data_IF_130847813901
#
_entry.id   IF_130847813901
#
_cell.length_a   1.000
_cell.length_b   1.000
_cell.length_c   1.000
_cell.angle_alpha   90.00
_cell.angle_beta   90.00
_cell.angle_gamma   90.00
#
_symmetry.space_group_name_H-M   'P 1'
#
loop_
_entity.id
_entity.type
_entity.pdbx_description
1 polymer ?
#
# COMPACT_ATOMS: atom_id res chain seq x y z
N UNK A 1 -18.12 -13.99 8.58
CA UNK A 1 -16.98 -14.82 8.54
C UNK A 1 -16.46 -14.66 10.06
N UNK A 2 -16.37 -16.00 10.70
CA UNK A 2 -16.44 -15.99 12.18
C UNK A 2 -14.06 -15.75 12.52
N UNK A 3 -13.37 -15.49 11.04
CA UNK A 3 -12.06 -15.20 11.31
C UNK A 3 -11.54 -13.93 12.24
N UNK A 4 -10.82 -14.21 13.11
CA UNK A 4 -9.96 -13.70 14.38
C UNK A 4 -8.80 -12.75 13.85
N UNK A 5 -9.03 -11.52 13.35
CA UNK A 5 -7.50 -10.88 12.73
C UNK A 5 -7.60 -9.83 14.04
N UNK A 6 -5.91 -9.36 14.15
CA UNK A 6 -5.59 -8.03 13.97
C UNK A 6 -4.73 -7.46 13.42
N UNK A 7 -4.89 -6.19 13.37
CA UNK A 7 -4.31 -5.24 12.41
C UNK A 7 -3.21 -4.26 12.60
N UNK A 8 -1.92 -4.54 12.30
CA UNK A 8 -1.09 -3.44 12.55
C UNK A 8 -0.81 -2.08 11.48
N UNK A 9 -1.13 -1.16 12.10
CA UNK A 9 -1.26 -0.25 11.05
C UNK A 9 -0.11 0.77 10.93
N UNK A 10 0.77 0.83 10.56
CA UNK A 10 1.63 2.16 10.30
C UNK A 10 1.13 3.45 10.17
N UNK A 11 1.62 4.46 10.93
CA UNK A 11 1.14 5.82 10.88
C UNK A 11 1.08 6.64 9.90
N UNK A 12 1.96 6.07 9.03
CA UNK A 12 2.25 6.69 7.89
C UNK A 12 2.24 8.31 7.54
N UNK A 13 3.56 8.50 7.62
CA UNK A 13 4.37 9.80 7.66
C UNK A 13 4.25 10.36 6.00
N UNK A 14 4.09 11.31 6.31
CA UNK A 14 4.41 12.37 6.31
C UNK A 14 3.10 12.88 7.02
N UNK A 15 1.69 12.74 6.67
CA UNK A 15 0.38 13.41 6.55
C UNK A 15 -0.55 12.21 7.59
N UNK A 16 0.14 11.13 8.25
CA UNK A 16 -0.17 10.37 9.44
C UNK A 16 -1.52 9.64 8.88
N UNK A 17 -2.08 9.49 7.52
CA UNK A 17 -3.16 8.73 7.64
C UNK A 17 -3.29 7.36 8.12
N UNK A 18 -2.43 6.24 8.10
CA UNK A 18 -2.58 5.14 9.47
C UNK A 18 -3.39 5.55 10.62
N UNK A 19 -2.46 6.09 10.99
CA UNK A 19 -3.16 6.99 12.43
C UNK A 19 -4.58 7.49 12.85
N UNK A 20 -4.31 8.65 11.90
CA UNK A 20 -5.70 9.37 11.59
C UNK A 20 -7.04 8.80 11.02
N UNK A 21 -6.87 8.25 9.80
CA UNK A 21 -8.16 7.41 9.45
C UNK A 21 -7.88 5.90 9.50
N UNK A 22 -7.11 5.12 9.26
CA UNK A 22 -6.90 3.58 9.13
C UNK A 22 -7.70 3.39 10.49
N UNK A 23 -6.47 3.99 11.73
CA UNK A 23 -7.11 3.34 13.18
C UNK A 23 -8.50 3.78 13.59
N UNK A 24 -8.59 4.85 12.98
CA UNK A 24 -10.22 5.28 13.42
C UNK A 24 -11.22 4.42 12.75
N UNK A 25 -11.06 4.25 11.61
CA UNK A 25 -12.51 3.54 10.84
C UNK A 25 -12.33 2.36 11.35
N UNK A 26 -10.96 1.63 11.74
CA UNK A 26 -10.94 0.20 12.30
C UNK A 26 -11.62 -0.30 13.62
N UNK A 27 -11.66 0.81 14.54
CA UNK A 27 -12.34 1.46 15.87
C UNK A 27 -13.61 1.55 15.42
N UNK A 28 -14.19 2.08 14.82
CA UNK A 28 -15.67 2.38 14.53
C UNK A 28 -15.91 0.56 13.92
N UNK A 29 -15.17 -0.34 13.36
CA UNK A 29 -15.82 -1.47 12.82
C UNK A 29 -15.95 -2.23 13.81
N UNK A 30 -15.31 -1.99 15.05
CA UNK A 30 -14.85 -3.29 16.55
C UNK A 30 -13.55 -4.18 15.88
N UNK A 31 -12.52 -3.51 14.91
CA UNK A 31 -11.38 -4.99 14.45
C UNK A 31 -10.60 -3.75 15.07
N UNK A 32 -9.84 -5.11 16.05
CA UNK A 32 -8.67 -5.06 16.79
C UNK A 32 -7.43 -4.72 15.81
N UNK A 33 -7.15 -3.41 16.31
CA UNK A 33 -5.74 -2.50 15.72
C UNK A 33 -4.60 -1.64 16.47
N UNK A 34 -3.47 -2.16 16.42
CA UNK A 34 -2.54 -1.68 17.02
C UNK A 34 -1.61 -0.61 15.96
N UNK A 35 -1.13 0.77 16.67
CA UNK A 35 -0.54 1.59 15.84
C UNK A 35 0.82 1.24 16.29
N UNK A 36 1.56 1.18 15.09
CA UNK A 36 3.01 1.43 15.11
C UNK A 36 3.13 2.90 14.25
N UNK A 37 5.01 3.24 14.90
CA UNK A 37 5.47 3.97 13.62
C UNK A 37 6.16 3.23 12.66
N UNK A 38 6.30 4.37 11.57
CA UNK A 38 6.78 3.54 10.28
C UNK A 38 8.12 2.58 10.33
N UNK A 39 8.98 3.32 10.75
CA UNK A 39 10.31 2.66 11.57
C UNK A 39 10.08 1.20 12.29
N UNK A 40 8.83 1.23 12.58
CA UNK A 40 9.00 0.04 13.76
C UNK A 40 8.32 -1.22 12.71
N UNK A 41 8.00 -1.38 11.68
CA UNK A 41 7.14 -2.48 10.73
C UNK A 41 8.62 -3.31 10.83
N UNK A 42 9.62 -3.43 10.58
CA UNK A 42 11.14 -4.14 10.29
C UNK A 42 10.46 -4.98 11.58
N UNK A 43 10.59 -4.35 12.85
CA UNK A 43 10.32 -5.12 14.22
C UNK A 43 9.57 -5.87 14.45
N UNK A 44 8.50 -5.68 13.93
CA UNK A 44 7.17 -6.68 13.98
C UNK A 44 6.83 -7.62 12.90
N UNK A 45 7.46 -7.12 11.29
CA UNK A 45 7.41 -8.42 10.64
C UNK A 45 8.96 -9.37 11.13
N UNK A 46 9.85 -9.11 11.77
CA UNK A 46 10.58 -10.16 12.28
C UNK A 46 10.42 -10.68 13.38
N UNK A 47 9.59 -10.21 13.53
CA UNK A 47 8.88 -10.94 15.53
C UNK A 47 8.17 -12.28 15.19
N UNK A 48 7.46 -12.33 14.28
CA UNK A 48 6.69 -13.57 13.96
C UNK A 48 5.25 -13.53 13.73
N UNK A 49 5.20 -12.37 14.51
CA UNK A 49 3.43 -11.94 14.66
C UNK A 49 3.32 -11.63 13.26
N UNK A 50 3.92 -11.22 12.45
CA UNK A 50 2.59 -10.36 11.11
C UNK A 50 2.51 -11.92 10.22
N UNK A 51 1.30 -12.05 9.86
CA UNK A 51 1.05 -13.23 8.98
C UNK A 51 0.79 -12.58 7.34
N UNK A 52 0.30 -11.74 7.13
CA UNK A 52 0.25 -11.03 5.78
C UNK A 52 0.70 -9.69 5.69
N UNK A 53 1.15 -8.74 4.66
CA UNK A 53 0.97 -7.40 5.07
C UNK A 53 0.10 -7.38 3.19
N UNK A 54 -1.14 -6.43 3.40
CA UNK A 54 -1.89 -5.84 2.92
C UNK A 54 -1.88 -4.10 2.75
N UNK A 55 -1.50 -4.02 1.36
CA UNK A 55 -1.47 -2.34 0.98
C UNK A 55 -2.73 -2.72 -0.11
N UNK A 56 -3.08 -0.85 -0.45
CA UNK A 56 -3.54 -0.24 -1.28
C UNK A 56 -2.75 0.27 -2.68
N UNK A 57 -2.99 0.66 -3.69
CA UNK A 57 -2.61 1.00 -4.89
C UNK A 57 -3.03 2.53 -5.49
N UNK A 58 -2.59 3.38 -5.85
CA UNK A 58 -2.89 4.46 -6.78
C UNK A 58 -2.72 4.05 -8.14
N UNK A 59 -1.48 3.31 -8.54
CA UNK A 59 -1.44 2.88 -9.93
C UNK A 59 -0.92 1.82 -9.85
N UNK A 60 -0.86 0.99 -10.86
CA UNK A 60 -0.45 -0.09 -11.13
C UNK A 60 0.08 -0.37 -12.66
N UNK A 61 1.22 -0.48 -13.09
CA UNK A 61 1.13 -0.55 -14.45
C UNK A 61 1.43 -2.25 -14.91
N UNK A 62 1.18 -2.40 -16.19
CA UNK A 62 1.12 -3.55 -17.20
C UNK A 62 2.13 -4.84 -16.73
N UNK A 63 3.61 -4.63 -15.88
CA UNK A 63 4.00 -5.55 -15.72
C UNK A 63 3.86 -5.53 -14.05
N UNK A 64 2.65 -5.49 -13.28
CA UNK A 64 2.30 -5.89 -12.20
C UNK A 64 3.09 -4.54 -11.46
N UNK A 65 4.06 -4.04 -11.25
CA UNK A 65 4.57 -2.52 -10.24
C UNK A 65 3.82 -1.80 -10.00
N UNK A 66 3.70 -1.26 -8.65
CA UNK A 66 2.58 -0.99 -7.62
C UNK A 66 3.24 0.61 -7.01
N UNK A 67 2.81 1.38 -7.71
CA UNK A 67 2.81 2.50 -6.80
C UNK A 67 1.74 2.76 -5.97
N UNK A 68 2.48 3.20 -4.58
CA UNK A 68 1.30 3.39 -3.71
C UNK A 68 2.30 4.75 -2.78
N UNK A 69 1.49 4.75 -0.92
CA UNK A 69 1.94 5.50 -0.48
C UNK A 69 3.66 5.28 0.09
N UNK A 70 4.29 6.43 -0.10
CA UNK A 70 5.76 6.45 0.57
C UNK A 70 5.87 5.48 1.80
N UNK A 71 6.87 4.88 1.42
CA UNK A 71 6.68 3.23 2.47
C UNK A 71 6.69 2.57 2.26
N UNK A 72 5.55 1.80 0.88
CA UNK A 72 5.14 0.42 0.40
C UNK A 72 6.32 -0.16 0.60
N UNK A 73 7.38 0.79 -0.72
CA UNK A 73 8.04 -0.27 -1.07
C UNK A 73 9.21 -0.89 -0.03
N UNK A 74 9.23 -0.06 0.94
CA UNK A 74 10.47 -0.25 2.38
C UNK A 74 9.77 -1.73 2.79
N UNK A 75 8.22 -1.63 3.33
CA UNK A 75 7.56 -2.81 3.69
C UNK A 75 7.55 -4.07 3.07
N UNK A 76 7.93 -3.86 1.63
CA UNK A 76 7.91 -5.09 0.61
C UNK A 76 8.68 -5.69 0.74
N UNK A 77 9.72 -5.17 0.54
CA UNK A 77 11.18 -5.62 0.93
C UNK A 77 11.65 -6.14 2.14
N UNK A 78 10.93 -5.50 2.93
CA UNK A 78 11.19 -6.54 4.80
C UNK A 78 9.91 -7.52 4.52
N UNK A 79 8.97 -7.31 4.12
CA UNK A 79 8.29 -8.87 3.69
C UNK A 79 8.78 -9.95 3.06
N UNK A 80 9.28 -9.51 1.87
CA UNK A 80 10.17 -10.51 1.55
C UNK A 80 11.54 -10.89 1.91
N UNK A 81 11.78 -10.29 3.08
CA UNK A 81 13.39 -10.43 3.43
C UNK A 81 13.00 -11.65 4.88
N UNK A 82 11.50 -11.45 5.05
CA UNK A 82 11.04 -12.38 6.19
C UNK A 82 10.05 -13.40 5.74
N UNK A 83 10.37 -13.52 4.72
CA UNK A 83 9.09 -14.91 3.81
C UNK A 83 7.49 -14.24 4.30
N UNK A 84 7.45 -13.19 4.34
CA UNK A 84 5.44 -12.70 4.93
C UNK A 84 5.04 -12.36 3.25
N UNK A 85 3.77 -12.82 3.03
CA UNK A 85 3.38 -12.95 1.57
C UNK A 85 3.03 -11.14 1.85
N UNK A 86 2.97 -10.39 0.42
CA UNK A 86 2.48 -8.87 0.41
C UNK A 86 1.47 -8.84 -0.52
N UNK A 87 0.21 -8.14 0.00
CA UNK A 87 -0.66 -8.45 -1.03
C UNK A 87 -1.16 -6.84 -1.54
N UNK A 88 -1.59 -6.68 -2.72
CA UNK A 88 -2.10 -5.43 -3.00
C UNK A 88 -3.31 -5.33 -3.29
N UNK A 89 -4.31 -4.70 -2.65
CA UNK A 89 -5.78 -4.97 -3.03
C UNK A 89 -6.19 -3.61 -3.89
N UNK A 90 -6.89 -3.60 -4.93
CA UNK A 90 -6.73 -2.23 -5.75
C UNK A 90 -8.10 -3.17 -6.74
N UNK A 91 -8.96 -1.83 -7.20
CA UNK A 91 -9.72 -1.90 -8.24
C UNK A 91 -9.12 -2.30 -9.65
N UNK A 92 -10.04 -3.07 -10.46
CA UNK A 92 -9.57 -2.59 -11.71
C UNK A 92 -9.12 -1.06 -12.57
N UNK A 93 -9.76 -0.80 -11.99
CA UNK A 93 -9.91 1.12 -12.70
C UNK A 93 -8.31 1.56 -11.89
N UNK A 94 -7.58 1.29 -11.28
CA UNK A 94 -6.11 1.30 -10.54
C UNK A 94 -5.54 1.01 -11.82
N UNK A 95 -5.40 -0.24 -12.63
CA UNK A 95 -4.78 -0.79 -13.48
C UNK A 95 -4.58 0.71 -14.00
N UNK A 96 -3.63 0.53 -14.78
CA UNK A 96 -2.45 1.69 -15.94
C UNK A 96 -1.88 0.55 -17.00
N UNK A 97 -2.91 -0.57 -17.75
CA UNK A 97 -2.10 -1.22 -18.80
C UNK A 97 -1.72 -0.65 -20.18
N UNK A 98 -1.47 0.74 -20.04
CA UNK A 98 -0.64 1.49 -21.07
C UNK A 98 0.43 1.67 -20.66
N UNK A 99 1.02 2.02 -19.42
CA UNK A 99 2.40 1.75 -18.79
C UNK A 99 3.16 0.67 -18.71
N UNK A 100 4.29 0.22 -19.28
CA UNK A 100 5.01 -1.04 -19.49
C UNK A 100 5.66 -1.37 -18.19
N UNK A 101 6.20 -0.18 -17.79
CA UNK A 101 6.78 -0.77 -15.82
C UNK A 101 6.56 0.42 -14.67
N UNK A 102 6.10 0.62 -13.39
CA UNK A 102 6.86 1.27 -12.80
C UNK A 102 7.18 2.35 -12.67
N UNK A 103 8.36 2.25 -13.72
CA UNK A 103 9.79 3.67 -13.42
C UNK A 103 8.80 4.89 -14.54
N UNK A 104 7.71 4.20 -15.13
CA UNK A 104 6.97 5.17 -16.12
C UNK A 104 6.38 5.89 -15.34
N UNK A 105 5.90 5.68 -14.11
CA UNK A 105 4.83 6.44 -13.08
C UNK A 105 5.69 7.88 -12.51
N UNK A 106 4.90 8.90 -12.95
CA UNK A 106 5.31 10.01 -12.43
C UNK A 106 5.20 9.86 -11.21
N UNK A 107 6.44 10.49 -10.01
CA UNK A 107 6.09 10.51 -8.46
C UNK A 107 5.84 11.77 -8.56
N UNK A 108 4.60 12.29 -7.46
CA UNK A 108 4.43 13.60 -6.65
C UNK A 108 5.28 13.84 -6.18
N UNK A 109 5.95 15.25 -5.96
CA UNK A 109 6.46 15.88 -4.85
C UNK A 109 5.86 16.75 -4.25
N UNK A 110 5.36 16.18 -3.08
CA UNK A 110 4.51 17.66 -2.24
C UNK A 110 5.36 18.90 -0.82
N UNK A 111 4.48 19.64 -0.64
CA UNK A 111 5.17 20.65 0.06
C UNK A 111 5.55 19.93 1.49
N UNK A 112 7.03 20.89 1.76
CA UNK A 112 8.21 20.28 2.62
C UNK A 112 7.43 20.58 4.24
N UNK A 113 6.50 21.30 4.40
CA UNK A 113 5.82 21.66 4.82
C UNK A 113 5.16 20.33 5.96
N UNK A 114 4.65 19.63 5.24
CA UNK A 114 4.04 18.39 5.65
C UNK A 114 5.20 17.00 6.66
N UNK A 115 6.55 17.08 6.00
CA UNK A 115 7.74 17.05 7.16
C UNK A 115 7.55 17.75 8.01
N UNK A 116 8.37 18.85 7.61
CA UNK A 116 8.49 19.27 8.96
C UNK A 116 7.92 20.07 9.76
N UNK A 117 6.31 20.12 9.86
CA UNK A 117 5.32 20.35 10.85
C UNK A 117 4.80 18.72 10.85
N UNK A 118 4.18 18.74 12.14
CA UNK A 118 2.87 18.14 12.66
C UNK A 118 1.73 18.40 13.05
N UNK A 119 0.72 18.37 12.37
CA UNK A 119 -0.42 18.91 13.40
C UNK A 119 0.08 20.91 13.54
N UNK A 120 0.29 21.22 12.56
CA UNK A 120 0.26 22.78 12.37
C UNK A 120 2.49 23.06 13.45
N UNK A 121 2.77 21.95 14.31
CA UNK A 121 4.06 22.55 14.86
C UNK A 121 4.52 21.93 14.50
N UNK A 122 6.02 23.10 14.11
CA UNK A 122 7.27 22.54 13.89
C UNK A 122 8.37 21.83 14.62
N UNK A 123 8.72 20.84 13.54
CA UNK A 123 9.81 19.31 14.11
C UNK A 123 10.71 19.50 13.75
N UNK A 124 11.24 20.48 13.17
CA UNK A 124 12.36 20.14 12.26
C UNK A 124 13.13 22.09 12.48
N UNK A 125 14.41 22.24 12.61
CA UNK A 125 14.69 23.68 12.61
C UNK A 125 14.08 24.45 11.70
N UNK A 126 13.96 25.44 11.39
CA UNK A 126 13.95 26.84 9.96
C UNK A 126 15.03 26.85 9.30
N UNK A 127 14.45 26.76 8.21
CA UNK A 127 15.09 26.59 6.86
C UNK A 127 15.98 25.18 6.31
N UNK A 128 15.53 24.21 7.43
CA UNK A 128 15.79 22.68 6.42
C UNK A 128 15.12 22.31 5.34
N UNK A 129 16.00 21.88 4.64
CA UNK A 129 15.83 21.40 3.32
C UNK A 129 15.16 20.06 3.24
N UNK A 130 14.46 20.20 2.22
CA UNK A 130 13.34 18.76 2.37
C UNK A 130 12.84 18.09 1.28
N UNK A 131 13.07 17.03 0.65
CA UNK A 131 12.50 15.92 0.22
C UNK A 131 10.80 15.20 0.52
N UNK A 132 10.07 15.18 -0.68
CA UNK A 132 8.69 14.89 0.45
C UNK A 132 8.21 13.81 -1.06
N UNK A 133 8.42 12.70 -1.74
CA UNK A 133 7.98 12.19 -2.49
C UNK A 133 6.48 11.55 -1.84
N UNK A 134 5.27 11.69 -2.17
CA UNK A 134 4.48 10.93 -2.04
C UNK A 134 4.10 9.58 -1.85
N UNK A 135 4.55 8.74 -3.06
CA UNK A 135 4.73 7.60 -3.52
C UNK A 135 6.00 7.03 -3.61
N UNK A 136 5.74 5.52 -3.74
CA UNK A 136 7.31 4.42 -4.34
C UNK A 136 6.76 3.86 -5.07
N UNK A 137 7.31 3.42 -5.65
CA UNK A 137 7.06 2.40 -6.89
C UNK A 137 7.66 0.91 -5.98
N UNK A 138 6.90 -0.39 -5.92
CA UNK A 138 6.88 -1.44 -5.32
C UNK A 138 7.25 -2.80 -6.75
N UNK A 139 8.10 -2.94 -6.91
CA UNK A 139 8.15 -4.00 -7.95
C UNK A 139 7.65 -5.10 -8.02
N UNK A 140 6.87 -5.26 -9.02
CA UNK A 140 6.30 -6.93 -9.10
C UNK A 140 6.77 -8.03 -8.24
N UNK A 141 8.28 -8.29 -8.23
CA UNK A 141 9.25 -9.04 -7.54
C UNK A 141 8.49 -9.36 -6.11
N UNK A 142 8.29 -8.39 -5.59
CA UNK A 142 7.77 -8.24 -4.32
C UNK A 142 6.27 -8.49 -3.69
N UNK A 143 5.67 -8.27 -4.63
CA UNK A 143 3.69 -8.43 -4.85
C UNK A 143 3.97 -10.40 -4.75
N UNK A 144 3.10 -10.47 -3.94
CA UNK A 144 2.61 -12.07 -3.72
C UNK A 144 1.67 -11.90 -4.87
N UNK A 145 0.60 -11.49 -5.06
CA UNK A 145 -0.92 -11.21 -5.35
C UNK A 145 -1.29 -9.86 -5.48
N UNK A 146 -2.37 -9.20 -6.73
CA UNK A 146 -2.57 -8.14 -6.80
C UNK A 146 -4.49 -8.60 -7.00
N UNK A 147 -5.21 -8.67 -5.69
CA UNK A 147 -6.48 -8.82 -5.56
C UNK A 147 -7.38 -7.37 -6.49
N UNK A 148 -8.48 -8.18 -6.83
CA UNK A 148 -9.37 -6.96 -7.44
C UNK A 148 -10.85 -7.32 -7.30
N UNK A 149 -11.79 -6.61 -7.51
CA UNK A 149 -13.36 -6.87 -8.05
C UNK A 149 -13.48 -7.81 -8.42
N UNK A 150 -12.43 -8.20 -9.73
CA UNK A 150 -13.04 -9.22 -10.52
C UNK A 150 -12.03 -10.47 -10.48
N UNK A 151 -11.03 -10.44 -9.70
CA UNK A 151 -10.52 -11.69 -9.36
C UNK A 151 -9.27 -11.31 -8.34
N UNK A 152 -8.09 -12.61 -8.52
CA UNK A 152 -6.82 -12.31 -8.17
C UNK A 152 -5.92 -12.38 -9.09
N UNK A 153 -5.17 -11.75 -9.23
CA UNK A 153 -3.52 -11.63 -10.18
C UNK A 153 -2.64 -12.34 -9.59
N UNK A 154 -1.76 -12.97 -10.15
CA UNK A 154 -0.55 -13.88 -10.00
C UNK A 154 0.69 -13.58 -10.94
N UNK A 155 1.56 -13.89 -10.57
CA UNK A 155 2.77 -13.89 -11.63
C UNK A 155 2.43 -15.23 -12.79
N UNK A 156 2.93 -14.53 -14.08
CA UNK A 156 3.18 -13.48 -14.51
C UNK A 156 2.37 -12.32 -14.24
N UNK A 157 2.43 -11.42 -14.07
CA UNK A 157 1.49 -10.19 -13.72
C UNK A 157 0.77 -9.48 -15.36
N UNK A 158 1.21 -9.67 -16.27
CA UNK A 158 1.23 -9.03 -17.71
C UNK A 158 -0.44 -9.40 -18.42
N UNK A 159 0.06 -10.84 -17.83
CA UNK A 159 -1.12 -11.64 -18.41
C UNK A 159 -2.76 -11.62 -17.75
N UNK A 160 -2.08 -12.02 -16.54
CA UNK A 160 -3.05 -12.20 -15.70
C UNK A 160 -3.93 -10.78 -15.27
N UNK A 161 -2.93 -9.64 -15.17
CA UNK A 161 -3.84 -8.35 -15.16
C UNK A 161 -4.63 -8.50 -16.33
N UNK A 162 -4.20 -8.48 -17.37
CA UNK A 162 -5.19 -8.27 -18.67
C UNK A 162 -6.07 -9.11 -18.73
N UNK A 163 -5.97 -10.10 -18.24
CA UNK A 163 -7.27 -10.69 -18.53
C UNK A 163 -8.26 -10.32 -17.46
N UNK A 164 -8.10 -9.84 -16.07
CA UNK A 164 -9.07 -9.31 -15.38
C UNK A 164 -9.54 -7.85 -16.34
N UNK A 165 -8.89 -7.11 -16.27
CA UNK A 165 -9.25 -5.77 -17.22
C UNK A 165 -10.48 -5.74 -18.45
N UNK A 166 -9.29 -7.42 -19.36
CA UNK A 166 -10.77 -7.51 -20.02
C UNK A 166 -11.96 -8.12 -19.94
N UNK A 167 -12.03 -8.98 -18.42
CA UNK A 167 -13.44 -9.70 -18.15
C UNK A 167 -14.76 -8.32 -18.23
N UNK A 168 -15.61 -8.80 -18.83
CA UNK A 168 -16.80 -7.83 -18.57
C UNK A 168 -17.35 -7.62 -17.40
N UNK A 169 -18.04 -6.10 -16.71
CA UNK A 169 -17.85 -6.31 -15.72
C UNK A 169 -19.79 -6.63 -15.82
N UNK A 170 -19.38 -8.63 -14.67
CA UNK A 170 -20.68 -9.27 -14.44
C UNK A 170 -21.51 -8.10 -14.00
N UNK A 171 -22.50 -8.84 -14.51
CA UNK A 171 -24.08 -8.13 -14.21
C UNK A 171 -24.04 -8.54 -13.35
N UNK A 172 -24.61 -8.09 -12.19
CA UNK A 172 -25.61 -8.50 -10.81
C UNK A 172 -26.36 -9.37 -10.91
N UNK A 173 -25.67 -10.72 -10.16
CA UNK A 173 -26.52 -11.97 -10.11
C UNK A 173 -27.80 -11.00 -8.80
N UNK A 174 -28.92 -10.66 -9.60
CA UNK A 174 -29.65 -10.84 -8.66
C UNK A 174 -30.33 -11.57 -7.64
N UNK A 175 -30.11 -11.21 -6.50
CA UNK A 175 -30.70 -12.50 -5.51
C UNK A 175 -31.90 -12.52 -5.65
#
# INVERSE_FOLDING_TARGET
SGKKIDVFADETRPFLQGARLTVWELQQDDIPATLITDSMAGHFLKSGRIGCVVVGADRIAANGDVANKIGTYSVAVLAKENNIPFYVAAPVSTLDLTLASGDLIPIEERDASEVVKVAGVSMAPEGTNVRNPAFDVTPARYVTAIITERGVAEAPFEHSLRSLADKPAHATMAV
#
